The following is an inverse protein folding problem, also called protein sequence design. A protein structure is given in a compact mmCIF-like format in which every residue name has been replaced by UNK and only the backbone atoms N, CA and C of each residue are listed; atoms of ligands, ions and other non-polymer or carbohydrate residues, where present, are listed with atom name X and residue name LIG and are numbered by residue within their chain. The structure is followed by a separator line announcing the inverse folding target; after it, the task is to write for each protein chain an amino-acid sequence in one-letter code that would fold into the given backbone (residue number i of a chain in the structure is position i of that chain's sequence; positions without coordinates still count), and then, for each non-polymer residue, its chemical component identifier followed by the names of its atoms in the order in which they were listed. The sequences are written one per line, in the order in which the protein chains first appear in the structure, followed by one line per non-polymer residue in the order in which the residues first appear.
data_IF_480827684373
#
_entry.id   IF_480827684373
#
_cell.length_a   1.000
_cell.length_b   1.000
_cell.length_c   1.000
_cell.angle_alpha   90.00
_cell.angle_beta   90.00
_cell.angle_gamma   90.00
#
_symmetry.space_group_name_H-M   'P 1'
#
loop_
_entity.id
_entity.type
_entity.pdbx_description
1 polymer ?
#
# COMPACT_ATOMS: atom_id res chain seq x y z
N UNK A 1 20.24 3.09 10.19
CA UNK A 1 18.55 2.79 9.87
C UNK A 1 18.21 3.45 8.86
N UNK A 2 17.42 3.59 7.85
CA UNK A 2 17.10 4.47 7.04
C UNK A 2 16.12 4.76 7.37
N UNK A 3 15.57 6.54 6.97
CA UNK A 3 15.03 7.85 7.45
C UNK A 3 13.88 7.23 7.08
N UNK A 4 12.96 6.99 7.89
CA UNK A 4 11.41 6.52 7.47
C UNK A 4 11.12 7.65 8.03
N UNK A 5 9.57 8.39 7.40
CA UNK A 5 8.96 9.41 7.65
C UNK A 5 7.06 8.83 7.91
N UNK A 6 6.65 9.34 9.00
CA UNK A 6 5.44 8.26 8.99
C UNK A 6 4.27 9.40 8.28
N UNK A 7 3.01 8.81 7.86
CA UNK A 7 2.55 9.69 7.00
C UNK A 7 0.97 9.44 6.78
N UNK A 8 0.09 10.00 6.70
CA UNK A 8 -1.42 10.03 6.69
C UNK A 8 -2.19 9.58 5.51
N UNK A 9 -2.59 8.29 5.75
CA UNK A 9 -3.47 7.56 4.17
C UNK A 9 -4.54 7.19 4.23
N UNK A 10 -5.56 7.03 3.65
CA UNK A 10 -6.53 6.44 3.76
C UNK A 10 -6.47 5.26 3.27
N UNK A 11 -6.13 3.92 4.46
CA UNK A 11 -5.64 2.68 4.78
C UNK A 11 -6.78 1.95 5.81
N UNK A 12 -7.21 0.78 5.21
CA UNK A 12 -7.87 -0.27 6.18
C UNK A 12 -7.69 -1.27 6.20
N UNK A 13 -7.56 -2.38 6.85
CA UNK A 13 -7.57 -3.88 6.73
C UNK A 13 -8.85 -4.25 5.70
N UNK A 14 -8.36 -4.69 4.38
CA UNK A 14 -9.65 -4.68 3.72
C UNK A 14 -9.21 -6.22 2.70
N UNK A 15 -8.31 -6.67 2.80
CA UNK A 15 -8.44 -8.58 2.19
C UNK A 15 -8.00 -9.42 2.91
N UNK A 16 -8.94 -10.46 2.77
CA UNK A 16 -7.88 -11.69 3.32
C UNK A 16 -7.05 -12.48 2.93
N UNK A 17 -5.97 -12.79 3.59
CA UNK A 17 -4.74 -14.06 3.34
C UNK A 17 -5.59 -15.26 2.93
N UNK A 18 -5.66 -15.90 1.78
CA UNK A 18 -5.68 -17.43 1.82
C UNK A 18 -4.70 -18.39 2.27
N UNK A 19 -3.66 -17.40 2.18
CA UNK A 19 -2.24 -18.22 2.64
C UNK A 19 -2.05 -18.20 4.22
N UNK A 20 -2.39 -17.18 4.89
CA UNK A 20 -2.07 -16.99 6.17
C UNK A 20 -3.58 -16.90 6.90
N UNK A 21 -4.25 -17.93 6.87
CA UNK A 21 -5.33 -18.82 7.76
C UNK A 21 -6.59 -18.13 7.65
N UNK A 22 -6.76 -17.78 5.61
CA UNK A 22 -7.93 -16.63 5.77
C UNK A 22 -8.26 -15.52 6.66
N UNK A 23 -6.80 -14.73 7.08
CA UNK A 23 -7.14 -13.44 8.01
C UNK A 23 -6.55 -12.55 7.18
N UNK A 24 -7.11 -10.85 7.65
CA UNK A 24 -7.04 -10.09 7.72
C UNK A 24 -5.39 -9.44 7.54
N UNK A 25 -4.85 -10.23 6.83
CA UNK A 25 -3.03 -9.96 7.15
C UNK A 25 -2.83 -8.80 5.54
N UNK A 26 -3.47 -7.40 5.27
CA UNK A 26 -3.50 -7.04 4.21
C UNK A 26 -4.09 -6.00 4.29
N UNK A 27 -3.45 -4.81 4.59
CA UNK A 27 -3.85 -3.32 4.38
C UNK A 27 -4.20 -3.11 2.61
N UNK A 28 -5.34 -2.34 2.35
CA UNK A 28 -5.58 -2.09 1.35
C UNK A 28 -5.77 -0.32 1.34
N UNK A 29 -5.76 0.93 0.07
CA UNK A 29 -6.00 1.92 0.23
C UNK A 29 -7.37 2.00 0.04
N UNK A 30 -8.04 2.73 0.41
CA UNK A 30 -9.54 2.68 0.52
C UNK A 30 -10.18 4.42 0.33
N UNK A 31 -10.37 4.56 -0.85
CA UNK A 31 -10.44 5.88 -0.96
C UNK A 31 -12.08 5.91 -0.76
N UNK A 32 -12.60 5.44 -0.02
CA UNK A 32 -14.34 5.80 -0.13
C UNK A 32 -14.52 6.02 1.33
N UNK A 33 -13.11 5.59 2.53
CA UNK A 33 -13.43 6.14 3.95
C UNK A 33 -12.84 7.60 4.42
N UNK A 34 -13.47 8.57 5.21
CA UNK A 34 -13.50 9.30 6.02
C UNK A 34 -12.06 9.67 7.07
N UNK A 35 -11.54 8.49 7.16
CA UNK A 35 -10.96 7.87 8.34
C UNK A 35 -9.13 7.81 7.48
N UNK A 36 -8.35 8.22 8.44
CA UNK A 36 -6.88 8.03 8.06
C UNK A 36 -6.34 7.33 8.84
N UNK A 37 -5.48 6.40 8.25
CA UNK A 37 -4.58 5.22 9.24
C UNK A 37 -3.25 6.11 8.65
N UNK A 38 -1.87 5.50 9.42
CA UNK A 38 -0.75 5.65 9.46
C UNK A 38 0.01 4.75 8.54
N UNK A 39 0.64 5.48 7.45
CA UNK A 39 1.76 4.52 6.84
C UNK A 39 3.18 4.93 7.22
N UNK A 40 4.15 4.53 6.44
CA UNK A 40 5.49 4.90 6.64
C UNK A 40 5.72 5.31 4.73
N UNK A 41 6.74 6.17 4.66
CA UNK A 41 7.24 6.41 3.52
C UNK A 41 8.69 6.06 3.67
N UNK A 42 9.71 5.60 2.81
CA UNK A 42 11.13 5.34 2.90
C UNK A 42 11.79 5.75 1.36
N UNK A 43 12.71 6.41 1.45
CA UNK A 43 13.68 7.11 0.08
C UNK A 43 13.59 6.10 -0.31
N UNK A 44 13.50 5.72 -2.10
CA UNK A 44 14.06 5.41 -3.02
C UNK A 44 15.40 4.63 -2.76
N UNK A 45 15.98 3.80 -2.43
CA UNK A 45 17.69 3.41 -2.84
C UNK A 45 18.03 4.42 -3.36
N UNK A 46 17.59 4.93 -4.67
CA UNK A 46 18.11 5.22 -6.16
C UNK A 46 17.69 6.75 -6.21
N UNK A 47 18.14 7.67 -6.65
CA UNK A 47 17.46 8.71 -7.14
C UNK A 47 16.67 8.54 -8.47
N UNK A 48 15.88 8.63 -8.62
CA UNK A 48 14.87 8.34 -9.95
C UNK A 48 15.02 9.67 -10.89
N UNK A 49 15.79 9.04 -11.76
CA UNK A 49 16.48 10.10 -12.96
C UNK A 49 15.55 9.65 -14.33
N UNK A 50 15.44 8.72 -14.53
CA UNK A 50 15.19 7.69 -15.62
C UNK A 50 13.89 6.76 -15.51
N UNK A 51 12.81 6.43 -16.35
CA UNK A 51 12.01 5.30 -16.30
C UNK A 51 12.65 4.18 -15.84
N UNK A 52 13.70 3.76 -16.05
CA UNK A 52 14.62 2.89 -15.63
C UNK A 52 14.66 2.14 -13.59
N UNK A 53 15.13 3.47 -13.06
CA UNK A 53 15.25 3.86 -12.08
C UNK A 53 13.71 3.68 -11.17
N UNK A 54 12.75 4.27 -11.88
CA UNK A 54 11.39 4.28 -11.22
C UNK A 54 10.64 2.55 -11.62
N UNK A 55 11.23 1.86 -12.97
CA UNK A 55 10.65 0.39 -12.99
C UNK A 55 11.82 -0.20 -11.38
N UNK A 56 13.19 -0.06 -11.53
CA UNK A 56 13.67 -0.82 -10.48
C UNK A 56 13.67 -0.55 -9.24
N UNK A 57 13.13 0.74 -8.90
CA UNK A 57 12.54 0.71 -7.61
C UNK A 57 10.96 0.29 -7.38
N UNK A 58 10.34 0.16 -7.93
CA UNK A 58 9.21 -0.63 -8.05
C UNK A 58 9.00 -2.02 -8.18
N UNK A 59 10.00 -2.46 -8.62
CA UNK A 59 10.33 -4.21 -8.43
C UNK A 59 11.40 -4.45 -7.62
N UNK A 60 12.03 -3.98 -6.97
CA UNK A 60 12.67 -3.85 -5.89
C UNK A 60 11.32 -3.57 -4.08
N UNK A 61 10.55 -2.64 -4.30
CA UNK A 61 8.98 -2.79 -3.66
C UNK A 61 8.49 -3.81 -3.58
N UNK A 62 7.95 -4.53 -4.65
CA UNK A 62 7.40 -5.85 -5.49
C UNK A 62 7.95 -7.16 -4.64
N UNK A 63 9.55 -7.28 -5.06
CA UNK A 63 10.19 -8.11 -4.35
C UNK A 63 9.62 -8.29 -2.79
N UNK A 64 10.03 -7.44 -2.13
CA UNK A 64 9.99 -6.87 -0.97
C UNK A 64 8.34 -7.67 -0.84
N UNK A 65 7.25 -7.16 -1.28
CA UNK A 65 5.95 -7.90 -0.78
C UNK A 65 5.93 -9.36 -1.11
N UNK A 66 6.69 -10.10 -1.97
CA UNK A 66 6.42 -11.50 -2.17
C UNK A 66 7.08 -12.01 -0.86
N UNK A 67 8.05 -11.62 -0.33
CA UNK A 67 8.81 -12.53 0.63
C UNK A 67 9.56 -13.30 -0.33
N UNK A 68 10.43 -13.15 -1.54
CA UNK A 68 11.26 -14.11 -2.21
C UNK A 68 11.20 -13.77 -3.33
N UNK A 69 11.81 -14.43 -4.57
CA UNK A 69 12.07 -14.29 -5.97
C UNK A 69 11.12 -13.39 -6.55
N UNK A 70 11.36 -12.02 -6.72
CA UNK A 70 10.83 -11.58 -7.75
C UNK A 70 10.99 -11.97 -9.54
N UNK A 71 11.27 -13.53 -9.93
CA UNK A 71 12.09 -13.76 -11.33
C UNK A 71 11.80 -13.34 -12.83
N UNK A 72 10.49 -12.58 -12.62
CA UNK A 72 10.54 -11.92 -14.07
C UNK A 72 10.23 -10.42 -13.64
N UNK A 73 10.75 -9.92 -12.71
CA UNK A 73 10.43 -8.32 -12.74
C UNK A 73 9.04 -7.75 -13.01
N UNK A 74 8.33 -8.55 -12.33
CA UNK A 74 6.94 -7.99 -12.16
C UNK A 74 6.94 -7.04 -11.00
N UNK A 75 5.36 -6.27 -11.54
CA UNK A 75 5.00 -5.36 -10.47
C UNK A 75 3.49 -5.13 -10.13
N UNK A 76 3.01 -6.78 -9.98
CA UNK A 76 1.81 -7.12 -10.18
C UNK A 76 1.35 -8.39 -10.30
N UNK A 77 0.37 -8.36 -9.63
CA UNK A 77 -0.39 -10.09 -9.56
C UNK A 77 -1.72 -9.96 -9.36
N UNK A 78 -2.60 -11.28 -9.42
CA UNK A 78 -4.34 -11.10 -8.88
C UNK A 78 -4.53 -10.32 -7.60
N UNK A 79 -3.66 -10.24 -6.97
CA UNK A 79 -3.49 -9.70 -5.22
C UNK A 79 -3.16 -8.26 -5.30
N UNK A 80 -2.71 -7.58 -6.05
CA UNK A 80 -2.52 -6.53 -6.10
C UNK A 80 -1.23 -6.06 -7.24
N UNK A 81 -0.46 -4.64 -6.97
CA UNK A 81 -0.14 -4.00 -7.67
C UNK A 81 0.74 -3.10 -7.36
N UNK A 82 2.33 -2.31 -7.97
CA UNK A 82 2.86 -1.15 -7.40
C UNK A 82 2.09 -0.43 -7.83
N UNK A 83 1.48 0.74 -7.17
CA UNK A 83 1.25 2.59 -7.99
C UNK A 83 2.37 3.46 -7.83
N UNK A 84 2.05 3.87 -8.95
CA UNK A 84 2.66 5.71 -8.63
C UNK A 84 1.99 6.76 -8.42
N UNK A 85 2.42 7.35 -7.52
CA UNK A 85 2.02 8.72 -7.13
C UNK A 85 2.49 9.80 -7.32
N UNK A 86 2.14 10.61 -8.60
CA UNK A 86 3.07 11.78 -8.31
C UNK A 86 2.66 13.26 -7.56
N UNK A 87 3.88 13.51 -6.92
CA UNK A 87 3.21 15.25 -6.28
C UNK A 87 2.54 15.87 -6.82
N UNK A 88 1.14 16.38 -7.07
CA UNK A 88 0.01 17.22 -7.58
C UNK A 88 1.03 18.67 -8.15
N UNK A 89 1.56 19.06 -7.15
CA UNK A 89 2.30 20.64 -8.00
C UNK A 89 3.39 20.19 -8.54
N UNK A 90 4.15 19.39 -8.21
CA UNK A 90 5.63 19.05 -8.88
C UNK A 90 4.80 18.54 -10.25
N UNK A 91 4.14 17.91 -10.26
CA UNK A 91 3.56 17.30 -12.06
C UNK A 91 3.14 18.65 -12.63
N UNK A 92 1.95 19.74 -12.01
CA UNK A 92 1.63 20.44 -12.83
C UNK A 92 2.91 21.58 -13.21
N UNK A 93 3.59 21.59 -12.43
CA UNK A 93 5.19 22.73 -13.10
C UNK A 93 6.06 22.04 -13.56
N UNK A 94 5.72 20.67 -14.23
CA UNK A 94 6.63 19.80 -14.77
C UNK A 94 7.95 19.52 -14.44
N UNK A 95 8.09 19.59 -13.08
CA UNK A 95 9.08 19.14 -12.56
C UNK A 95 9.49 17.53 -12.59
N UNK A 96 7.83 17.17 -12.37
CA UNK A 96 8.05 15.15 -13.02
C UNK A 96 7.84 15.45 -14.39
N UNK A 97 9.63 14.36 -15.31
CA UNK A 97 9.12 14.34 -16.77
C UNK A 97 8.20 13.75 -17.46
N UNK A 98 7.25 14.47 -18.22
CA UNK A 98 6.12 13.80 -18.64
C UNK A 98 6.50 12.71 -19.11
N UNK A 99 7.76 12.04 -20.13
CA UNK A 99 8.41 11.21 -20.35
C UNK A 99 8.33 9.87 -19.61
N UNK A 100 8.77 9.95 -18.16
CA UNK A 100 8.39 9.23 -17.17
C UNK A 100 7.28 9.09 -17.03
N UNK A 101 5.96 9.87 -16.85
CA UNK A 101 4.56 9.16 -16.64
C UNK A 101 3.79 8.35 -17.71
N UNK A 102 4.25 8.62 -18.80
CA UNK A 102 3.81 7.60 -20.08
C UNK A 102 4.71 6.75 -20.36
N UNK A 103 6.15 6.67 -19.88
CA UNK A 103 6.75 5.11 -20.06
C UNK A 103 6.29 4.29 -18.42
N UNK A 104 6.02 5.30 -17.73
CA UNK A 104 5.28 4.37 -16.33
C UNK A 104 3.80 3.65 -17.04
N UNK A 105 3.17 4.26 -17.65
CA UNK A 105 1.48 3.72 -17.93
C UNK A 105 2.09 3.13 -19.37
N UNK A 106 2.98 3.02 -19.84
CA UNK A 106 3.25 2.22 -21.01
C UNK A 106 4.39 0.57 -20.29
N UNK A 107 4.49 0.80 -19.08
CA UNK A 107 5.28 -0.43 -18.18
C UNK A 107 3.49 -0.90 -17.95
N UNK A 108 3.13 -0.36 -17.10
CA UNK A 108 1.55 -0.83 -16.60
C UNK A 108 0.89 -1.73 -17.39
N UNK A 109 0.79 -1.06 -18.54
CA UNK A 109 0.23 -1.54 -19.52
C UNK A 109 0.27 -2.88 -20.17
N UNK A 110 1.87 -3.34 -19.88
CA UNK A 110 1.89 -5.08 -20.03
C UNK A 110 1.49 -6.44 -18.90
N UNK A 111 1.26 -5.50 -18.12
CA UNK A 111 -0.21 -6.44 -17.00
C UNK A 111 -1.10 -5.60 -16.79
N UNK A 112 -1.87 -5.04 -17.69
CA UNK A 112 -3.21 -4.28 -17.67
C UNK A 112 -4.19 -4.89 -16.79
N UNK A 113 -4.64 -6.36 -16.80
CA UNK A 113 -5.08 -7.10 -16.44
C UNK A 113 -5.59 -6.55 -14.80
N UNK A 114 -4.57 -7.18 -13.96
CA UNK A 114 -4.38 -6.82 -12.53
C UNK A 114 -4.71 -5.36 -12.09
N UNK A 115 -4.17 -4.21 -13.06
CA UNK A 115 -4.82 -2.61 -12.71
C UNK A 115 -5.85 -2.24 -13.02
N UNK A 116 -6.67 -2.88 -13.76
CA UNK A 116 -8.23 -2.74 -13.52
C UNK A 116 -9.21 -2.91 -12.95
N UNK A 117 -8.17 -3.95 -12.00
CA UNK A 117 -9.20 -4.69 -11.58
C UNK A 117 -8.95 -4.05 -9.70
N UNK A 118 -7.84 -3.30 -9.38
CA UNK A 118 -7.66 -2.34 -8.47
C UNK A 118 -8.29 -1.19 -8.24
N UNK A 119 -9.25 -1.02 -7.51
CA UNK A 119 -10.26 -0.18 -7.24
C UNK A 119 -9.73 1.27 -6.54
N UNK A 120 -8.62 1.41 -6.26
CA UNK A 120 -7.74 2.22 -5.91
C UNK A 120 -6.09 2.65 -6.84
N UNK A 121 -6.31 2.24 -7.92
CA UNK A 121 -5.59 2.55 -9.31
C UNK A 121 -6.05 2.75 -10.43
N UNK A 122 -5.43 3.69 -11.10
CA UNK A 122 -6.24 4.09 -12.80
C UNK A 122 -5.34 3.30 -13.37
N UNK A 123 -6.14 3.13 -14.77
CA UNK A 123 -5.69 2.51 -16.08
C UNK A 123 -4.08 2.78 -16.42
N UNK A 124 -3.58 3.71 -15.75
CA UNK A 124 -2.48 4.95 -16.13
C UNK A 124 -1.44 3.95 -14.86
N UNK A 125 -1.80 3.29 -13.97
CA UNK A 125 -1.31 2.50 -13.05
C UNK A 125 -0.82 3.85 -11.26
N UNK A 126 -1.71 4.56 -11.47
CA UNK A 126 -1.70 5.95 -10.42
C UNK A 126 -2.56 5.50 -9.43
N UNK A 127 -2.01 5.68 -8.32
CA UNK A 127 -2.84 5.62 -7.00
C UNK A 127 -3.87 6.83 -7.07
N UNK A 128 -5.23 6.66 -7.01
CA UNK A 128 -6.02 7.21 -6.63
C UNK A 128 -6.30 8.08 -5.16
N UNK A 129 -5.38 8.18 -4.92
CA UNK A 129 -5.11 9.18 -2.94
C UNK A 129 -4.79 10.21 -2.94
N UNK A 130 -5.16 11.60 -2.23
CA UNK A 130 -4.54 12.46 -2.19
C UNK A 130 -3.02 12.67 -1.90
N UNK A 131 -2.30 13.58 -2.05
CA UNK A 131 -0.76 13.39 -1.76
C UNK A 131 -0.65 13.39 -0.27
N UNK A 132 -0.16 12.47 0.42
CA UNK A 132 0.16 12.08 2.20
C UNK A 132 0.68 13.58 2.27
N UNK A 133 0.53 13.90 4.00
CA UNK A 133 1.18 14.38 5.00
C UNK A 133 2.11 13.55 6.08
N UNK A 134 2.56 14.66 6.27
CA UNK A 134 3.51 13.68 7.67
C UNK A 134 2.21 13.78 8.33
N UNK A 135 2.62 12.92 9.93
CA UNK A 135 1.76 12.40 10.90
C UNK A 135 1.73 13.78 11.64
N UNK A 136 2.87 14.69 11.70
CA UNK A 136 3.17 15.70 12.52
C UNK A 136 1.91 17.53 11.68
N UNK A 137 1.77 16.87 10.41
CA UNK A 137 1.18 17.80 9.51
C UNK A 137 1.43 18.52 8.94
N UNK A 138 2.76 18.21 8.35
CA UNK A 138 3.85 18.60 7.86
C UNK A 138 3.84 18.27 5.93
N UNK A 139 4.14 19.19 5.17
CA UNK A 139 4.16 18.59 3.84
C UNK A 139 4.86 17.61 3.32
N UNK A 140 4.88 16.88 2.63
CA UNK A 140 5.99 15.26 2.48
C UNK A 140 6.56 16.00 1.55
N UNK A 141 8.20 16.09 1.18
CA UNK A 141 9.01 17.19 0.68
C UNK A 141 9.67 15.68 -0.10
N UNK A 142 8.95 15.01 -1.37
CA UNK A 142 9.13 14.02 -1.98
C UNK A 142 8.62 14.38 -3.58
N UNK A 143 8.84 14.43 -4.48
CA UNK A 143 8.27 14.49 -5.95
C UNK A 143 7.40 13.40 -6.61
N UNK A 144 7.42 12.10 -5.85
CA UNK A 144 6.85 10.89 -6.36
C UNK A 144 6.72 9.80 -5.21
N UNK A 145 5.57 9.34 -5.48
CA UNK A 145 5.60 7.96 -4.53
C UNK A 145 5.43 6.77 -4.82
N UNK A 146 5.93 5.56 -4.61
CA UNK A 146 5.42 4.24 -5.00
C UNK A 146 4.62 3.29 -3.73
N UNK A 147 3.84 2.37 -4.12
CA UNK A 147 2.67 2.16 -3.16
C UNK A 147 2.41 0.62 -3.46
N UNK A 148 2.50 -0.45 -2.66
CA UNK A 148 1.96 -1.59 -3.34
C UNK A 148 0.42 -1.52 -2.67
N UNK A 149 -0.88 -1.57 -3.68
CA UNK A 149 -1.90 -1.32 -3.72
C UNK A 149 -2.37 -2.43 -3.65
N UNK A 150 -3.22 -3.17 -2.54
CA UNK A 150 -3.79 -4.64 -2.47
C UNK A 150 -5.53 -4.66 -2.87
N UNK A 151 -5.74 -5.94 -3.60
CA UNK A 151 -6.89 -5.77 -3.89
C UNK A 151 -8.27 -5.97 -2.64
N UNK A 152 -8.88 -5.02 -2.68
CA UNK A 152 -10.01 -5.68 -1.00
C UNK A 152 -10.72 -6.49 -1.56
N UNK A 153 -11.10 -6.99 -0.56
CA UNK A 153 -12.37 -8.15 -0.73
C UNK A 153 -13.60 -7.15 -1.07
N UNK A 154 -14.30 -7.92 -1.99
CA UNK A 154 -15.92 -7.19 -2.43
C UNK A 154 -16.82 -6.23 -1.25
N UNK A 155 -16.38 -6.85 0.06
CA UNK A 155 -17.36 -6.33 1.40
C UNK A 155 -15.73 -6.23 2.44
N UNK A 156 -15.67 -4.55 2.56
CA UNK A 156 -14.76 -4.14 3.63
C UNK A 156 -15.27 -5.10 4.66
N UNK A 157 -14.56 -5.62 5.91
CA UNK A 157 -14.63 -6.45 7.22
C UNK A 157 -14.70 -5.25 8.13
N UNK A 158 -15.65 -5.93 9.28
CA UNK A 158 -15.65 -4.82 10.30
C UNK A 158 -14.77 -5.50 11.53
N UNK A 159 -14.52 -4.40 12.63
CA UNK A 159 -13.28 -5.01 13.30
C UNK A 159 -13.70 -5.95 13.97
N UNK A 160 -15.01 -6.33 14.22
CA UNK A 160 -15.11 -7.78 14.59
C UNK A 160 -15.37 -9.28 13.87
N UNK A 161 -15.16 -9.09 12.41
CA UNK A 161 -14.79 -9.63 11.70
C UNK A 161 -13.40 -10.27 11.35
N UNK A 162 -12.38 -9.04 11.45
CA UNK A 162 -11.21 -9.28 11.91
C UNK A 162 -10.98 -9.65 12.99
N UNK A 163 -11.08 -9.63 14.03
CA UNK A 163 -10.74 -10.19 15.54
C UNK A 163 -11.14 -11.64 15.20
N UNK A 164 -12.30 -11.90 14.61
CA UNK A 164 -12.73 -13.17 15.04
C UNK A 164 -11.98 -13.88 14.01
N UNK A 165 -11.41 -13.43 12.63
CA UNK A 165 -10.36 -13.70 12.06
C UNK A 165 -9.28 -14.53 12.19
N UNK A 166 -8.70 -13.43 13.49
CA UNK A 166 -7.68 -13.96 14.07
C UNK A 166 -7.49 -14.99 14.95
N UNK A 167 -8.69 -14.66 16.09
CA UNK A 167 -9.07 -15.67 16.74
C UNK A 167 -9.17 -17.52 16.29
N UNK A 168 -9.91 -17.21 15.08
CA UNK A 168 -9.82 -18.86 14.69
C UNK A 168 -8.90 -19.62 14.50
N UNK A 169 -7.35 -18.77 14.24
CA UNK A 169 -6.49 -18.90 13.32
C UNK A 169 -5.04 -18.75 14.20
N UNK A 170 -5.58 -19.47 15.39
CA UNK A 170 -4.20 -19.61 16.78
C UNK A 170 -3.44 -19.00 16.89
N UNK A 171 -3.74 -17.67 16.72
CA UNK A 171 -3.10 -16.19 16.93
C UNK A 171 -1.89 -15.99 16.48
N UNK A 172 -1.43 -17.57 15.65
CA UNK A 172 0.17 -16.90 14.51
C UNK A 172 -0.13 -15.79 13.58
N UNK A 173 -1.11 -15.35 13.23
CA UNK A 173 -1.54 -14.42 12.16
C UNK A 173 -1.67 -13.14 13.07
N UNK A 174 -2.18 -13.01 14.23
CA UNK A 174 -2.15 -11.68 15.24
C UNK A 174 -0.82 -11.28 15.10
N UNK A 175 0.37 -12.05 15.02
CA UNK A 175 1.92 -11.38 14.90
C UNK A 175 2.01 -10.31 13.64
N UNK A 176 1.30 -10.80 12.29
CA UNK A 176 1.15 -9.48 11.19
C UNK A 176 0.30 -8.26 11.96
N UNK A 177 -0.65 -8.19 12.47
CA UNK A 177 -1.56 -6.86 13.47
C UNK A 177 -0.42 -6.60 14.47
N UNK A 178 0.20 -7.33 14.75
CA UNK A 178 1.20 -6.20 16.36
C UNK A 178 2.07 -5.77 15.28
N UNK A 179 3.07 -6.78 14.17
CA UNK A 179 3.93 -6.26 13.66
C UNK A 179 3.74 -4.81 13.62
N UNK A 180 3.04 -4.72 12.21
CA UNK A 180 2.41 -3.35 11.42
C UNK A 180 1.98 -2.53 13.05
N UNK A 181 1.42 -2.59 13.88
CA UNK A 181 1.49 -1.80 15.16
C UNK A 181 2.62 -1.49 15.66
N UNK A 182 3.41 -2.25 15.86
CA UNK A 182 5.18 -2.17 16.79
C UNK A 182 5.93 -1.48 15.75
N UNK A 183 5.66 -1.35 14.28
CA UNK A 183 6.44 -0.47 13.48
C UNK A 183 5.64 0.70 12.79
N UNK A 184 4.94 0.97 13.51
CA UNK A 184 4.01 2.20 13.42
C UNK A 184 3.19 2.45 12.19
N UNK A 185 2.46 1.41 11.43
CA UNK A 185 1.60 1.17 10.43
C UNK A 185 -0.01 0.99 11.41
N UNK A 186 -0.55 1.97 10.69
CA UNK A 186 -2.03 2.06 11.96
C UNK A 186 -3.03 2.11 10.91
N UNK A 187 -4.00 1.44 10.94
CA UNK A 187 -5.25 2.07 10.99
C UNK A 187 -6.59 2.24 11.77
N UNK A 188 -7.37 3.09 11.23
CA UNK A 188 -8.21 3.63 12.27
C UNK A 188 -9.35 2.78 13.19
N UNK A 189 -9.12 1.50 12.57
CA UNK A 189 -10.12 0.45 12.86
C UNK A 189 -9.36 -0.42 14.45
N UNK A 190 -7.93 0.13 14.11
CA UNK A 190 -6.68 -0.78 15.44
C UNK A 190 -7.78 -0.98 16.76
N UNK A 191 -7.77 0.40 17.35
CA UNK A 191 -8.18 -0.11 18.98
C UNK A 191 -9.64 -0.31 18.97
N UNK A 192 -10.37 -0.36 18.08
CA UNK A 192 -11.67 -1.18 17.86
C UNK A 192 -11.49 -3.03 17.56
N UNK A 193 -9.99 -3.14 16.56
CA UNK A 193 -10.03 -4.28 16.63
C UNK A 193 -9.85 -4.85 17.71
N UNK A 194 -8.69 -4.30 18.73
CA UNK A 194 -7.92 -4.84 19.62
C UNK A 194 -8.78 -4.74 20.75
N UNK A 195 -10.18 -3.69 20.85
CA UNK A 195 -11.01 -4.15 22.10
C UNK A 195 -12.63 -5.34 21.60
N UNK A 196 -12.37 -5.88 20.49
CA UNK A 196 -13.03 -6.96 20.22
C UNK A 196 -12.23 -8.36 19.97
N UNK A 197 -10.62 -8.37 19.97
CA UNK A 197 -9.79 -8.95 20.64
C UNK A 197 -9.62 -9.60 22.05
N UNK A 198 -10.20 -8.44 22.60
CA UNK A 198 -9.76 -9.09 24.02
C UNK A 198 -11.33 -9.06 24.46
N UNK A 199 -12.43 -8.96 23.91
CA UNK A 199 -13.71 -9.93 24.73
C UNK A 199 -13.73 -11.36 23.99
N UNK A 200 -12.80 -11.91 23.16
CA UNK A 200 -12.54 -13.30 22.99
C UNK A 200 -11.90 -14.36 23.91
N UNK A 201 -10.54 -13.41 24.57
CA UNK A 201 -9.93 -13.77 25.46
C UNK A 201 -10.97 -14.10 26.61
#
# INVERSE_FOLDING_TARGET
MEETIAVQVPIAYGRRSKTRGNTYSSIVFDTAINMMGQALVVPCVNQVRHLRDLILEATHLWTAELNGDNQFNEISAKWGCVALLPHPDRELDGQIPESLLKGWATRVSRERDHYETCASVDSSGRLLIDWPRKSNGEALDLDLLLATANFPERKMPTANDIARAYWHNDLTNLDYFTKNHKNGIKTAADAKIMQELAKLF
#
